data_IF_047689806670
#
_entry.id   IF_047689806670
#
_cell.length_a   1.000
_cell.length_b   1.000
_cell.length_c   1.000
_cell.angle_alpha   90.00
_cell.angle_beta   90.00
_cell.angle_gamma   90.00
#
_symmetry.space_group_name_H-M   'P 1'
#
loop_
_entity.id
_entity.type
_entity.pdbx_description
1 polymer ?
#
# COMPACT_ATOMS: atom_id res chain seq x y z
N UNK A 1 4.43 -1.16 28.26
CA UNK A 1 5.67 -0.72 27.14
C UNK A 1 4.09 0.25 26.29
N UNK A 2 5.31 1.35 26.21
CA UNK A 2 4.49 2.24 25.51
C UNK A 2 4.03 1.83 24.19
N UNK A 3 2.79 2.21 23.55
CA UNK A 3 1.92 2.20 22.65
C UNK A 3 2.71 2.33 20.92
N UNK A 4 3.60 1.69 20.41
CA UNK A 4 3.93 2.07 19.01
C UNK A 4 3.15 1.70 17.97
N UNK A 5 2.78 2.68 17.44
CA UNK A 5 2.12 2.72 16.08
C UNK A 5 3.03 2.15 15.51
N UNK A 6 3.15 1.65 14.57
CA UNK A 6 3.47 1.20 13.09
C UNK A 6 2.68 1.20 12.40
N UNK A 7 3.50 1.52 10.52
CA UNK A 7 2.75 1.30 9.47
C UNK A 7 4.09 0.57 8.70
N UNK A 8 3.35 -0.60 8.23
CA UNK A 8 4.21 -1.69 6.94
C UNK A 8 4.09 -1.35 5.77
N UNK A 9 5.09 -0.88 5.19
CA UNK A 9 4.79 -0.87 3.29
C UNK A 9 5.15 -2.35 2.40
N UNK A 10 4.14 -2.37 1.95
CA UNK A 10 4.54 -3.68 1.40
C UNK A 10 4.69 -3.43 -0.22
N UNK A 11 5.37 -4.61 -0.98
CA UNK A 11 5.52 -4.23 -2.87
C UNK A 11 5.53 -6.00 -2.86
N UNK A 12 4.41 -6.56 -3.76
CA UNK A 12 4.20 -7.75 -4.22
C UNK A 12 4.44 -7.48 -5.75
N UNK A 13 5.62 -8.70 -6.38
CA UNK A 13 6.36 -9.01 -7.61
C UNK A 13 5.46 -9.09 -8.41
N UNK A 14 5.79 -8.84 -9.72
CA UNK A 14 5.10 -9.04 -11.29
C UNK A 14 4.81 -10.76 -10.74
N UNK A 15 3.68 -11.13 -10.81
CA UNK A 15 3.51 -12.92 -10.79
C UNK A 15 3.43 -13.25 -9.53
N UNK A 16 2.89 -12.43 -8.35
CA UNK A 16 2.89 -13.00 -7.33
C UNK A 16 1.36 -13.58 -7.25
N UNK A 17 2.01 -14.39 -5.87
CA UNK A 17 0.03 -15.27 -5.97
C UNK A 17 -0.67 -14.63 -5.05
N UNK A 18 -2.05 -14.30 -5.95
CA UNK A 18 -2.98 -13.14 -4.84
C UNK A 18 -4.01 -14.46 -4.79
N UNK A 19 -4.87 -14.45 -3.67
CA UNK A 19 -6.01 -15.52 -3.43
C UNK A 19 -7.30 -14.43 -2.80
N UNK A 20 -7.92 -14.58 -3.55
CA UNK A 20 -9.40 -13.75 -3.94
C UNK A 20 -10.25 -14.06 -2.41
N UNK A 21 -10.10 -12.96 -1.40
CA UNK A 21 -10.67 -13.14 0.08
C UNK A 21 -12.24 -12.62 -0.24
N UNK A 22 -12.76 -12.75 -1.20
CA UNK A 22 -14.12 -12.53 -1.80
C UNK A 22 -14.36 -12.34 -3.36
N UNK A 23 -15.98 -12.65 -3.35
CA UNK A 23 -16.59 -13.27 -4.63
C UNK A 23 -15.36 -11.61 -5.74
N UNK A 24 -15.20 -11.83 -6.45
CA UNK A 24 -14.79 -10.89 -7.57
C UNK A 24 -14.77 -11.25 -9.03
N UNK A 25 -15.84 -10.28 -9.72
CA UNK A 25 -16.08 -10.50 -11.16
C UNK A 25 -16.45 -12.26 -11.15
N UNK A 26 -15.63 -12.39 -12.17
CA UNK A 26 -15.77 -14.15 -12.88
C UNK A 26 -15.16 -14.98 -11.45
N UNK A 27 -14.42 -14.44 -10.53
CA UNK A 27 -13.43 -15.00 -9.52
C UNK A 27 -14.31 -15.17 -8.14
N UNK A 28 -14.09 -16.39 -7.49
CA UNK A 28 -14.55 -16.57 -6.19
C UNK A 28 -14.00 -16.85 -5.26
N UNK A 29 -14.67 -16.25 -3.92
CA UNK A 29 -13.46 -16.46 -2.73
C UNK A 29 -12.54 -17.76 -2.41
N UNK A 30 -11.20 -17.68 -2.46
CA UNK A 30 -10.10 -18.77 -2.59
C UNK A 30 -9.69 -19.09 -4.04
N UNK A 31 -10.28 -18.26 -5.06
CA UNK A 31 -9.54 -18.58 -6.23
C UNK A 31 -8.33 -17.89 -6.34
N UNK A 32 -7.18 -18.17 -7.04
CA UNK A 32 -6.32 -18.03 -7.47
C UNK A 32 -5.68 -17.28 -8.64
N UNK A 33 -5.07 -16.02 -8.72
CA UNK A 33 -4.75 -15.10 -9.24
C UNK A 33 -3.19 -14.57 -9.39
N UNK A 34 -2.47 -15.04 -10.81
CA UNK A 34 -1.15 -13.91 -10.57
C UNK A 34 -1.43 -12.96 -10.96
N UNK A 35 -0.48 -12.32 -10.32
CA UNK A 35 -1.16 -10.55 -10.50
C UNK A 35 0.06 -10.01 -11.62
N UNK A 36 -0.75 -9.59 -12.45
CA UNK A 36 0.03 -9.58 -14.14
C UNK A 36 0.90 -7.78 -13.71
N UNK A 37 1.04 -6.78 -12.35
CA UNK A 37 1.81 -5.79 -12.64
C UNK A 37 2.25 -5.71 -11.17
N UNK A 38 2.26 -6.80 -10.33
CA UNK A 38 2.43 -6.49 -8.87
C UNK A 38 1.67 -5.58 -8.33
N UNK A 39 2.20 -5.73 -7.21
CA UNK A 39 1.09 -4.60 -6.50
C UNK A 39 1.56 -3.69 -5.09
N UNK A 40 1.18 -2.52 -4.72
CA UNK A 40 1.43 -2.06 -3.60
C UNK A 40 0.32 -1.80 -2.12
N UNK A 41 0.91 -1.97 -1.24
CA UNK A 41 -0.19 -1.81 -0.17
C UNK A 41 0.49 -1.17 0.93
N UNK A 42 -0.06 -1.00 2.32
CA UNK A 42 0.27 -0.74 3.49
C UNK A 42 -0.46 -1.33 4.68
N UNK A 43 0.41 -1.78 5.93
CA UNK A 43 -0.83 -1.94 6.82
C UNK A 43 -0.23 -0.97 8.02
N UNK A 44 -1.20 -1.23 8.84
CA UNK A 44 -1.48 -0.11 9.59
C UNK A 44 -1.61 -0.77 10.99
N UNK A 45 -0.66 -1.04 12.09
CA UNK A 45 -1.11 -1.55 13.41
C UNK A 45 -0.72 -0.42 14.53
N UNK A 46 -1.79 -0.97 15.31
CA UNK A 46 -2.19 0.44 16.72
C UNK A 46 -1.48 0.24 17.79
N UNK A 47 -0.58 -0.95 18.03
CA UNK A 47 0.33 -0.89 19.05
C UNK A 47 -0.26 -2.21 19.91
N UNK A 48 -1.71 -2.68 19.75
CA UNK A 48 -2.32 -3.85 20.29
C UNK A 48 -2.23 -4.67 19.48
N UNK A 49 -2.17 -4.89 18.61
CA UNK A 49 -1.94 -6.11 17.58
C UNK A 49 -3.21 -6.41 16.68
N UNK A 50 -4.07 -4.72 16.78
CA UNK A 50 -4.86 -4.70 15.72
C UNK A 50 -4.39 -4.37 14.67
N UNK A 51 -4.32 -4.55 13.16
CA UNK A 51 -3.61 -4.49 12.11
C UNK A 51 -4.75 -4.24 11.03
N UNK A 52 -4.40 -3.43 10.12
CA UNK A 52 -5.47 -2.80 9.56
C UNK A 52 -4.45 -2.57 7.90
N UNK A 53 -5.05 -3.70 6.50
CA UNK A 53 -4.41 -3.28 5.58
C UNK A 53 -5.10 -2.02 4.84
N UNK A 54 -4.31 -1.44 3.81
CA UNK A 54 -5.19 -0.72 2.73
C UNK A 54 -4.11 -0.94 1.47
N UNK A 55 -4.75 -0.62 0.49
CA UNK A 55 -4.06 -0.51 -0.78
C UNK A 55 -5.35 0.00 -1.72
N UNK A 56 -5.02 -0.14 -3.09
CA UNK A 56 -6.08 0.37 -4.16
C UNK A 56 -6.12 -0.44 -5.29
N UNK A 57 -7.33 -0.77 -5.65
CA UNK A 57 -7.28 -1.79 -6.99
C UNK A 57 -8.56 -1.74 -7.44
N UNK A 58 -8.71 -1.65 -8.65
CA UNK A 58 -9.39 -1.90 -10.01
C UNK A 58 -10.33 -2.64 -9.43
N UNK A 59 -11.78 -2.13 -9.13
CA UNK A 59 -13.17 -3.06 -8.63
C UNK A 59 -13.53 -3.89 -10.06
N UNK A 60 -12.56 -4.43 -11.07
CA UNK A 60 -13.15 -4.96 -12.06
C UNK A 60 -12.18 -5.35 -12.82
N UNK A 61 -11.00 -5.56 -11.67
CA UNK A 61 -9.65 -5.74 -12.10
C UNK A 61 -9.15 -5.45 -13.45
N UNK A 62 -9.92 -4.63 -14.17
CA UNK A 62 -9.31 -3.78 -15.40
C UNK A 62 -8.45 -2.61 -15.24
N UNK A 63 -7.84 -2.66 -16.17
CA UNK A 63 -6.44 -1.32 -16.17
C UNK A 63 -6.86 -0.05 -16.46
N UNK A 64 -8.27 0.09 -16.84
CA UNK A 64 -9.13 1.17 -16.26
C UNK A 64 -10.57 1.07 -15.58
N UNK A 65 -10.96 2.27 -15.39
CA UNK A 65 -12.31 2.03 -14.80
C UNK A 65 -12.35 2.42 -13.07
N UNK A 66 -13.72 2.13 -12.66
CA UNK A 66 -13.73 1.96 -11.19
C UNK A 66 -13.05 1.25 -9.91
N UNK A 67 -12.64 2.42 -8.95
CA UNK A 67 -11.44 1.80 -8.02
C UNK A 67 -12.21 1.91 -6.80
N UNK A 68 -11.44 0.92 -5.92
CA UNK A 68 -11.78 1.10 -4.40
C UNK A 68 -10.46 1.07 -3.24
N UNK A 69 -10.61 1.35 -2.44
CA UNK A 69 -9.91 1.18 -1.16
C UNK A 69 -10.20 -0.64 -0.77
N UNK A 70 -9.19 -1.10 -0.48
CA UNK A 70 -9.67 -2.74 -0.19
C UNK A 70 -8.35 -2.85 1.27
N UNK A 71 -9.52 -3.71 1.77
CA UNK A 71 -8.22 -4.26 2.81
C UNK A 71 -8.24 -5.48 2.93
N UNK A 72 -8.09 -5.97 2.00
CA UNK A 72 -8.14 -7.60 1.98
C UNK A 72 -6.49 -7.84 1.54
N UNK A 73 -5.91 -7.05 0.88
CA UNK A 73 -4.37 -7.33 0.31
C UNK A 73 -3.26 -7.83 1.34
N UNK A 74 -2.99 -7.75 2.50
CA UNK A 74 -2.32 -8.45 3.24
C UNK A 74 -2.57 -9.91 3.47
N UNK A 75 -4.29 -10.05 3.31
CA UNK A 75 -4.42 -11.58 3.47
C UNK A 75 -4.70 -12.73 2.03
N UNK A 76 -4.90 -11.85 0.97
CA UNK A 76 -4.61 -11.71 -0.23
C UNK A 76 -3.58 -12.45 -0.96
N UNK A 77 -2.57 -11.56 -0.90
CA UNK A 77 -1.31 -11.47 -1.63
C UNK A 77 -0.58 -12.62 -0.56
N UNK A 78 -0.19 -13.58 -1.22
CA UNK A 78 0.88 -14.38 -0.64
C UNK A 78 2.38 -14.49 -0.29
N UNK A 79 2.89 -13.10 -1.32
CA UNK A 79 4.23 -13.04 -1.35
C UNK A 79 4.71 -11.72 -1.72
N UNK A 80 5.55 -11.15 -1.22
CA UNK A 80 6.21 -9.80 -1.39
C UNK A 80 7.36 -9.75 -1.50
N UNK A 81 8.17 -8.76 -2.47
CA UNK A 81 9.75 -8.78 -2.60
C UNK A 81 10.02 -7.55 -1.87
N UNK A 82 9.48 -6.99 -1.03
CA UNK A 82 9.93 -5.92 -0.16
C UNK A 82 9.01 -5.94 0.92
N UNK A 83 9.38 -5.51 2.13
CA UNK A 83 8.62 -4.67 2.94
C UNK A 83 9.15 -4.22 4.01
N UNK A 84 8.71 -2.99 4.50
CA UNK A 84 9.65 -1.45 5.29
C UNK A 84 8.34 -1.36 6.65
N UNK A 85 9.00 -1.39 7.45
CA UNK A 85 8.20 -1.05 9.16
C UNK A 85 8.94 0.06 9.42
N UNK A 86 7.62 1.39 9.25
CA UNK A 86 8.66 1.67 10.06
C UNK A 86 7.65 2.93 11.36
N UNK A 87 7.67 3.23 12.25
CA UNK A 87 7.02 3.89 13.95
C UNK A 87 6.76 4.78 13.01
N UNK A 88 5.20 5.18 13.90
CA UNK A 88 4.48 6.57 13.93
C UNK A 88 4.22 6.99 15.38
N UNK A 89 4.31 8.38 15.18
CA UNK A 89 3.56 8.76 16.30
C UNK A 89 2.19 9.40 16.13
N UNK A 90 1.47 9.83 16.97
CA UNK A 90 -0.14 9.40 17.14
C UNK A 90 -0.57 10.08 16.17
N UNK A 91 0.06 11.14 16.09
CA UNK A 91 -0.76 12.41 14.88
C UNK A 91 -0.36 11.83 13.55
N UNK A 92 0.54 10.87 13.27
CA UNK A 92 1.01 10.07 11.71
C UNK A 92 -0.20 8.88 11.91
N UNK A 93 -0.20 8.95 12.85
CA UNK A 93 -1.12 7.35 13.08
C UNK A 93 -2.35 7.70 12.52
N UNK A 94 -3.35 8.64 13.31
CA UNK A 94 -4.11 9.55 12.98
C UNK A 94 -4.57 9.98 11.71
N UNK A 95 -3.60 10.51 11.24
CA UNK A 95 -3.49 11.13 9.40
C UNK A 95 -3.32 10.35 7.97
N UNK A 96 -3.04 8.93 8.62
CA UNK A 96 -2.79 7.56 7.96
C UNK A 96 -4.05 7.29 7.68
N UNK A 97 -4.41 6.65 9.14
CA UNK A 97 -5.97 6.55 8.90
C UNK A 97 -7.31 7.31 8.57
N UNK A 98 -7.10 8.67 8.68
CA UNK A 98 -8.17 9.50 7.96
C UNK A 98 -7.83 9.53 6.70
N UNK A 99 -6.54 9.47 6.08
CA UNK A 99 -6.21 9.16 4.56
C UNK A 99 -6.72 7.59 3.92
N UNK A 100 -6.73 6.68 4.63
CA UNK A 100 -6.94 5.45 4.31
C UNK A 100 -8.40 5.69 4.02
N UNK A 101 -9.43 5.98 5.23
CA UNK A 101 -10.95 6.11 4.80
C UNK A 101 -11.52 6.96 4.13
N UNK A 102 -10.68 8.31 3.87
CA UNK A 102 -11.48 9.44 2.75
C UNK A 102 -10.13 9.89 2.05
N UNK A 103 -9.56 8.92 1.22
CA UNK A 103 -7.91 9.09 0.27
C UNK A 103 -8.83 10.68 -0.23
N UNK A 104 -10.04 10.84 -1.30
CA UNK A 104 -10.43 12.07 -1.44
C UNK A 104 -10.21 13.56 -0.76
N UNK A 105 -10.63 13.17 0.20
CA UNK A 105 -10.98 14.36 1.22
C UNK A 105 -9.57 14.88 1.89
N UNK A 106 -8.97 13.88 2.34
CA UNK A 106 -7.73 13.74 2.50
C UNK A 106 -6.19 13.68 2.19
N UNK A 107 -5.83 14.50 1.77
CA UNK A 107 -3.83 14.15 0.70
C UNK A 107 -4.63 14.85 -1.18
N UNK A 108 -5.88 14.91 -1.59
CA UNK A 108 -5.84 15.32 -2.67
C UNK A 108 -6.08 14.16 -3.78
N UNK A 109 -5.61 12.68 -3.39
CA UNK A 109 -5.88 11.60 -4.23
C UNK A 109 -7.59 11.78 -5.22
N UNK A 110 -7.58 11.20 -6.38
CA UNK A 110 -8.65 11.27 -6.94
C UNK A 110 -9.14 9.95 -7.14
N UNK A 111 -10.40 10.02 -6.17
CA UNK A 111 -10.94 8.56 -6.17
C UNK A 111 -11.58 8.18 -7.09
N UNK A 112 -12.17 8.92 -8.61
CA UNK A 112 -13.15 9.05 -9.45
C UNK A 112 -12.65 8.29 -10.70
N UNK A 113 -11.20 7.50 -11.25
CA UNK A 113 -11.09 7.52 -12.03
C UNK A 113 -9.27 6.44 -12.15
N UNK A 114 -9.50 5.12 -12.50
CA UNK A 114 -8.47 4.79 -12.72
C UNK A 114 -8.06 5.09 -13.85
N UNK A 115 -6.39 5.21 -13.88
CA UNK A 115 -5.49 5.11 -14.82
C UNK A 115 -4.03 4.58 -14.41
N UNK A 116 -3.64 3.37 -14.54
CA UNK A 116 -2.44 2.66 -14.53
C UNK A 116 -1.30 3.71 -14.21
N UNK A 117 -1.09 4.43 -15.39
CA UNK A 117 0.02 5.48 -15.61
C UNK A 117 -0.09 6.95 -13.81
N UNK A 118 -1.66 7.38 -13.63
CA UNK A 118 -1.52 8.07 -12.71
C UNK A 118 -2.92 8.42 -11.99
N UNK A 119 -3.21 7.09 -11.36
CA UNK A 119 -4.33 6.65 -10.26
C UNK A 119 -4.33 5.14 -9.58
N UNK A 120 -3.20 4.88 -9.60
CA UNK A 120 -2.88 2.88 -9.66
C UNK A 120 -2.57 3.21 -8.00
N UNK A 121 -2.32 1.50 -7.62
CA UNK A 121 -1.82 1.35 -6.24
C UNK A 121 -0.59 1.66 -5.75
N UNK A 122 0.71 2.21 -6.50
CA UNK A 122 1.36 2.79 -6.20
C UNK A 122 1.13 4.33 -6.07
N UNK A 123 0.52 4.99 -6.73
CA UNK A 123 0.39 6.65 -5.89
C UNK A 123 -0.39 6.32 -5.18
N UNK A 124 -1.16 5.40 -4.90
CA UNK A 124 -1.80 5.77 -3.25
C UNK A 124 -1.10 5.50 -2.45
N UNK A 125 0.02 4.92 -2.30
CA UNK A 125 0.92 4.23 -1.10
C UNK A 125 2.12 5.70 -0.94
N UNK A 126 2.09 6.44 -2.06
CA UNK A 126 3.12 7.74 -2.45
C UNK A 126 2.11 8.88 -1.54
N UNK A 127 0.86 8.56 -2.13
CA UNK A 127 0.20 9.66 -1.31
C UNK A 127 -0.30 9.70 0.22
N UNK A 128 -0.34 8.37 0.67
CA UNK A 128 -0.32 7.70 2.08
C UNK A 128 0.96 8.21 2.68
N UNK A 129 2.06 8.89 2.03
CA UNK A 129 3.24 9.01 2.45
C UNK A 129 2.78 10.53 2.54
N UNK A 130 2.76 11.20 1.73
CA UNK A 130 2.40 13.00 1.69
C UNK A 130 1.94 12.81 2.66
N UNK A 131 0.72 12.13 3.29
CA UNK A 131 -0.28 12.50 4.13
C UNK A 131 0.38 12.63 5.85
N UNK A 132 1.71 11.58 5.91
CA UNK A 132 2.48 11.83 7.10
C UNK A 132 3.24 12.32 6.96
N UNK A 133 3.73 13.30 6.05
CA UNK A 133 4.98 14.18 6.04
C UNK A 133 6.00 13.25 5.35
N UNK A 134 5.86 12.48 4.73
CA UNK A 134 7.24 11.72 4.06
C UNK A 134 7.55 11.92 2.57
N UNK A 135 6.22 12.71 2.34
CA UNK A 135 6.40 12.62 0.37
C UNK A 135 6.22 14.37 0.27
N UNK A 136 7.17 14.93 0.88
CA UNK A 136 7.02 16.20 0.61
C UNK A 136 6.75 17.13 -0.64
N UNK A 137 7.85 15.84 -1.33
CA UNK A 137 7.89 17.07 -2.99
C UNK A 137 6.76 16.39 -3.83
N UNK A 138 6.01 15.17 -3.33
CA UNK A 138 4.74 15.07 -3.85
C UNK A 138 5.33 14.00 -5.37
N UNK A 139 6.45 13.25 -5.05
CA UNK A 139 6.47 12.03 -5.92
C UNK A 139 5.23 10.91 -5.98
N UNK A 140 5.19 10.67 -7.77
CA UNK A 140 3.95 9.57 -7.40
C UNK A 140 4.47 8.22 -7.58
N UNK A 141 5.56 8.27 -7.56
CA UNK A 141 6.50 6.89 -7.42
C UNK A 141 6.88 6.23 -9.15
N UNK A 142 6.93 5.48 -9.11
CA UNK A 142 7.42 4.02 -10.70
C UNK A 142 5.95 3.89 -10.75
N UNK A 143 5.78 3.29 -12.17
CA UNK A 143 4.75 2.54 -12.76
C UNK A 143 4.39 1.26 -12.33
N UNK A 144 5.81 0.60 -12.18
CA UNK A 144 5.81 -0.31 -11.84
C UNK A 144 6.49 -0.78 -10.20
N UNK A 145 5.50 -1.60 -9.40
CA UNK A 145 5.73 -1.78 -8.06
C UNK A 145 6.78 -1.76 -7.04
N UNK A 146 8.00 -3.06 -7.94
CA UNK A 146 9.24 -3.37 -7.37
C UNK A 146 10.04 -2.60 -7.83
N UNK A 147 9.87 -1.71 -8.71
CA UNK A 147 10.96 -0.09 -9.13
C UNK A 147 10.77 0.73 -8.32
N UNK A 148 9.87 1.04 -7.09
CA UNK A 148 9.57 1.74 -6.11
C UNK A 148 9.97 1.45 -4.61
N UNK A 149 11.18 0.13 -4.90
CA UNK A 149 11.50 -0.21 -3.72
C UNK A 149 12.63 0.70 -2.96
N UNK A 150 13.43 1.15 -4.00
CA UNK A 150 14.86 2.11 -4.08
C UNK A 150 14.05 3.28 -3.39
N UNK A 151 12.83 4.03 -3.94
CA UNK A 151 12.26 5.67 -3.67
C UNK A 151 11.67 5.25 -2.43
N UNK A 152 11.01 4.22 -2.04
CA UNK A 152 10.50 4.18 -0.79
C UNK A 152 11.52 3.92 0.33
N UNK A 153 12.47 3.32 0.13
CA UNK A 153 13.51 3.17 1.18
C UNK A 153 14.33 4.60 1.57
N UNK A 154 14.20 5.18 0.36
CA UNK A 154 14.71 6.58 0.21
C UNK A 154 14.53 7.41 1.19
N UNK A 155 13.24 7.54 0.73
CA UNK A 155 12.12 8.40 1.46
C UNK A 155 12.24 8.47 2.59
N UNK A 156 12.10 6.75 3.89
CA UNK A 156 12.05 7.26 5.09
C UNK A 156 13.54 7.21 5.30
N UNK A 157 14.62 7.34 4.91
CA UNK A 157 15.72 7.41 5.20
C UNK A 157 15.86 9.12 5.28
N UNK A 158 15.64 9.97 4.34
CA UNK A 158 15.58 10.87 4.08
C UNK A 158 15.09 11.98 5.45
N UNK A 159 13.49 11.58 5.14
CA UNK A 159 12.77 12.14 6.43
C UNK A 159 12.95 11.75 7.54
N UNK A 160 14.15 10.74 7.93
CA UNK A 160 14.55 10.68 9.55
C UNK A 160 13.53 9.42 10.00
N UNK A 161 12.75 9.02 9.40
CA UNK A 161 11.89 8.10 9.63
C UNK A 161 12.16 6.95 11.24
N UNK A 162 11.54 6.48 12.20
CA UNK A 162 12.48 5.35 12.67
C UNK A 162 11.64 3.84 11.85
N UNK A 163 12.57 3.57 11.03
CA UNK A 163 12.58 2.32 10.35
C UNK A 163 12.45 0.72 11.83
N UNK A 164 11.64 -0.10 11.85
CA UNK A 164 11.67 -1.26 12.46
C UNK A 164 12.83 -2.21 12.37
N UNK A 165 11.83 -2.69 11.09
CA UNK A 165 12.41 -3.38 9.87
C UNK A 165 12.60 -3.02 8.79
N UNK A 166 13.22 -3.79 7.78
CA UNK A 166 13.74 -3.32 6.42
C UNK A 166 13.92 -4.53 5.78
N UNK A 167 13.13 -5.40 5.16
CA UNK A 167 13.07 -6.64 4.36
C UNK A 167 13.14 -6.40 2.93
N UNK A 168 14.59 -6.83 2.10
CA UNK A 168 14.31 -7.21 0.79
C UNK A 168 13.86 -8.73 0.40
N UNK A 169 12.83 -9.19 0.29
CA UNK A 169 12.51 -10.33 -0.40
C UNK A 169 12.82 -10.74 -1.57
N UNK A 170 14.44 -10.93 -1.74
CA UNK A 170 14.46 -11.56 -2.86
C UNK A 170 13.87 -13.05 -2.57
N UNK A 171 12.87 -13.37 -3.16
CA UNK A 171 12.44 -14.63 -3.11
C UNK A 171 13.95 -15.75 -4.35
N UNK A 172 14.32 -16.37 -3.75
CA UNK A 172 15.41 -17.46 -4.20
C UNK A 172 14.81 -18.09 -5.66
#
# INVERSE_FOLDING_TARGET
>A
MEKKYTVTYKVAPMGAKYVYQADKNEHKAGDVHSSSGGHMWYVINDGNGNERSYGFESVYDQPWGEVRVTTHDNAAYQQTSYEVTVALNESQYKKLIAFSQNPKEIGGFRDTEYSLHSNSCVDFVFFSLTSIGYNTHGMQGNLVPVNNIIPLNNMFKFNGAEIISNHFIRDG
#
